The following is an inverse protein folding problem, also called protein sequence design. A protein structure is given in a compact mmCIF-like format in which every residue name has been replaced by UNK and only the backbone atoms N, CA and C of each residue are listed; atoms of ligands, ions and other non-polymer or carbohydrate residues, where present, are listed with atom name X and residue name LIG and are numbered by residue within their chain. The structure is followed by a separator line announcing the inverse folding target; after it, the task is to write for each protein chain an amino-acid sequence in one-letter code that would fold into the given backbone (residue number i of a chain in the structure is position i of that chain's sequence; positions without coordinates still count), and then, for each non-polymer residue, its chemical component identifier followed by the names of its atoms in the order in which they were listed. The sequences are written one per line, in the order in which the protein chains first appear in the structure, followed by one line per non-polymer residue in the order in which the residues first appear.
data_IF_881618449171
#
_entry.id   IF_881618449171
#
_cell.length_a   1.000
_cell.length_b   1.000
_cell.length_c   1.000
_cell.angle_alpha   90.00
_cell.angle_beta   90.00
_cell.angle_gamma   90.00
#
_symmetry.space_group_name_H-M   'P 1'
#
loop_
_entity.id
_entity.type
_entity.pdbx_description
1 polymer ?
#
# COMPACT_ATOMS: atom_id res chain seq x y z
N UNK A 1 37.51 21.80 -3.23
CA UNK A 1 37.18 20.51 -4.54
C UNK A 1 36.14 19.95 -3.49
N UNK A 2 35.89 19.91 -2.03
CA UNK A 2 35.12 19.03 -1.01
C UNK A 2 33.10 20.36 -0.76
N UNK A 3 33.36 21.34 -1.48
CA UNK A 3 32.28 22.72 -1.29
C UNK A 3 31.73 21.95 -2.25
N UNK A 4 31.37 21.71 -2.97
CA UNK A 4 30.23 20.75 -4.00
C UNK A 4 29.36 20.03 -3.98
N UNK A 5 29.79 19.15 -3.16
CA UNK A 5 28.95 17.56 -3.03
C UNK A 5 27.96 17.67 -1.65
N UNK A 6 28.37 18.97 -0.73
CA UNK A 6 27.15 18.91 0.06
C UNK A 6 25.99 19.68 0.10
N UNK A 7 25.67 20.30 -1.38
CA UNK A 7 24.46 21.17 -1.30
C UNK A 7 23.81 20.25 -2.32
N UNK A 8 23.58 19.38 -3.28
CA UNK A 8 22.95 19.10 -4.27
C UNK A 8 21.98 17.66 -3.38
N UNK A 9 22.58 17.46 -1.70
CA UNK A 9 22.29 16.56 -1.00
C UNK A 9 21.46 16.81 0.09
N UNK A 10 21.19 18.31 0.03
CA UNK A 10 20.31 18.93 0.70
C UNK A 10 19.07 19.46 0.08
N UNK A 11 19.28 19.77 -1.42
CA UNK A 11 18.33 20.51 -1.89
C UNK A 11 17.02 19.07 -2.63
N UNK A 12 17.75 17.93 -2.92
CA UNK A 12 17.22 16.42 -2.81
C UNK A 12 16.30 16.29 -1.96
N UNK A 13 16.87 15.99 -0.77
CA UNK A 13 16.13 16.17 0.89
C UNK A 13 14.82 17.43 0.63
N UNK A 14 14.92 18.32 0.71
CA UNK A 14 14.06 19.32 0.28
C UNK A 14 12.74 19.32 -0.67
N UNK A 15 13.67 18.60 -1.79
CA UNK A 15 12.20 18.50 -2.73
C UNK A 15 11.84 17.01 -2.45
N UNK A 16 11.94 16.20 -1.36
CA UNK A 16 10.96 14.61 -1.49
C UNK A 16 10.35 15.30 0.38
N UNK A 17 10.85 16.26 0.64
CA UNK A 17 9.58 16.51 2.15
C UNK A 17 8.42 17.53 1.52
N UNK A 18 8.50 18.16 0.41
CA UNK A 18 7.87 18.83 -0.15
C UNK A 18 6.59 17.79 -1.02
N UNK A 19 7.03 16.99 -1.61
CA UNK A 19 5.99 15.88 -2.41
C UNK A 19 5.55 15.18 -1.67
N UNK A 20 6.13 14.82 0.34
CA UNK A 20 5.52 13.80 0.84
C UNK A 20 4.55 15.12 1.59
N UNK A 21 4.04 15.98 1.76
CA UNK A 21 3.46 16.57 2.46
C UNK A 21 2.78 18.38 1.82
N UNK A 22 1.98 18.12 0.44
CA UNK A 22 1.55 18.88 -0.01
C UNK A 22 1.06 20.23 0.84
N UNK A 23 1.33 21.47 0.84
CA UNK A 23 0.71 22.43 1.32
C UNK A 23 -0.75 22.39 1.48
N UNK A 24 -1.70 22.72 2.58
CA UNK A 24 -3.23 23.16 2.79
C UNK A 24 -3.31 23.92 1.26
N UNK A 25 -2.85 25.05 0.83
CA UNK A 25 -3.63 25.64 -0.38
C UNK A 25 -3.83 24.48 -1.34
N UNK A 26 -2.93 23.88 -2.13
CA UNK A 26 -2.57 22.71 -2.77
C UNK A 26 -3.66 21.84 -2.60
N UNK A 27 -3.63 20.90 -1.47
CA UNK A 27 -4.72 19.90 -1.18
C UNK A 27 -6.12 21.05 -1.16
N UNK A 28 -6.44 21.95 -0.84
CA UNK A 28 -7.71 22.79 -1.25
C UNK A 28 -8.15 23.02 -2.53
N UNK A 29 -7.03 23.28 -2.97
CA UNK A 29 -7.72 23.63 -4.48
C UNK A 29 -7.27 22.45 -5.86
N UNK A 30 -6.51 21.36 -5.01
CA UNK A 30 -6.85 20.06 -5.93
C UNK A 30 -8.24 19.31 -5.59
N UNK A 31 -8.70 19.75 -4.22
CA UNK A 31 -9.52 19.05 -4.29
C UNK A 31 -10.97 19.78 -4.75
N UNK A 32 -11.08 20.76 -4.68
CA UNK A 32 -11.95 21.74 -5.50
C UNK A 32 -12.02 21.53 -7.09
N UNK A 33 -10.81 20.96 -7.68
CA UNK A 33 -10.90 20.89 -9.29
C UNK A 33 -11.12 19.12 -9.25
N UNK A 34 -11.89 18.42 -8.00
CA UNK A 34 -12.19 17.35 -8.65
C UNK A 34 -10.99 16.21 -9.04
N UNK A 35 -9.40 16.69 -8.30
CA UNK A 35 -8.47 16.20 -8.68
C UNK A 35 -8.40 14.59 -8.25
N UNK A 36 -8.84 14.43 -6.78
CA UNK A 36 -9.01 12.69 -6.80
C UNK A 36 -9.76 11.99 -7.87
N UNK A 37 -10.84 12.56 -8.22
CA UNK A 37 -12.02 12.12 -8.79
C UNK A 37 -10.86 11.74 -10.62
N UNK A 38 -10.48 12.80 -10.89
CA UNK A 38 -9.56 12.41 -12.23
C UNK A 38 -8.38 11.33 -11.93
N UNK A 39 -7.78 11.60 -10.93
CA UNK A 39 -7.29 10.50 -10.82
C UNK A 39 -7.41 8.79 -10.51
N UNK A 40 -8.23 8.66 -9.94
CA UNK A 40 -9.29 7.82 -10.11
C UNK A 40 -9.89 6.90 -11.13
N UNK A 41 -10.51 7.95 -12.30
CA UNK A 41 -10.93 7.53 -13.43
C UNK A 41 -9.79 6.90 -14.27
N UNK A 42 -8.40 7.93 -14.19
CA UNK A 42 -7.13 7.41 -15.08
C UNK A 42 -6.43 6.09 -14.39
N UNK A 43 -6.77 5.89 -13.15
CA UNK A 43 -6.00 4.54 -12.56
C UNK A 43 -7.33 3.26 -13.10
N UNK A 44 -8.46 3.71 -13.32
CA UNK A 44 -9.32 2.70 -13.59
C UNK A 44 -9.37 2.34 -15.09
N UNK A 45 -8.87 3.54 -15.70
CA UNK A 45 -8.40 3.11 -17.37
C UNK A 45 -7.29 2.85 -17.95
N UNK A 46 -6.06 2.22 -17.25
CA UNK A 46 -5.03 2.34 -17.72
C UNK A 46 -4.93 1.15 -18.46
N UNK A 47 -4.22 0.97 -20.12
CA UNK A 47 -3.93 0.14 -20.67
C UNK A 47 -2.64 -1.05 -19.40
N UNK A 48 -2.22 -1.95 -20.04
CA UNK A 48 -1.23 -2.67 -19.34
C UNK A 48 -0.03 -2.25 -18.89
N UNK A 49 0.51 -1.43 -20.66
CA UNK A 49 2.21 -0.52 -20.68
C UNK A 49 1.72 0.37 -19.50
N UNK A 50 0.70 1.27 -19.86
CA UNK A 50 0.55 2.11 -18.70
C UNK A 50 0.29 1.87 -16.96
N UNK A 51 -0.28 0.83 -16.89
CA UNK A 51 -0.31 0.06 -15.28
C UNK A 51 1.01 -0.47 -14.34
N UNK A 52 1.91 -0.95 -15.63
CA UNK A 52 3.21 -1.88 -15.57
C UNK A 52 4.49 -0.31 -15.18
N UNK A 53 3.60 1.03 -15.95
CA UNK A 53 4.85 2.06 -15.78
C UNK A 53 5.30 2.55 -14.70
N UNK A 54 5.76 3.93 -14.41
CA UNK A 54 5.99 4.71 -13.83
C UNK A 54 5.49 5.76 -13.59
N UNK A 55 4.00 5.30 -14.31
CA UNK A 55 3.29 6.95 -14.24
C UNK A 55 2.14 6.10 -13.16
N UNK A 56 2.05 5.24 -13.22
CA UNK A 56 0.61 4.17 -12.06
C UNK A 56 1.78 4.41 -10.91
N UNK A 57 3.10 3.90 -11.01
CA UNK A 57 3.66 4.45 -9.27
C UNK A 57 3.37 5.78 -8.93
N UNK A 58 3.46 6.83 -9.71
CA UNK A 58 3.58 8.50 -9.39
C UNK A 58 2.22 8.58 -8.99
N UNK A 59 1.09 8.19 -9.78
CA UNK A 59 -0.34 8.34 -9.42
C UNK A 59 -0.63 7.53 -7.87
N UNK A 60 -0.21 6.55 -7.75
CA UNK A 60 0.04 6.09 -6.38
C UNK A 60 0.67 6.65 -5.07
N UNK A 61 1.36 7.54 -5.57
CA UNK A 61 2.15 8.31 -5.07
C UNK A 61 1.70 9.74 -4.39
N UNK A 62 1.15 10.09 -5.54
CA UNK A 62 0.40 11.19 -5.19
C UNK A 62 -0.75 10.97 -4.26
N UNK A 63 -1.68 10.21 -4.74
CA UNK A 63 -2.64 9.51 -3.34
C UNK A 63 -1.99 9.44 -2.09
N UNK A 64 -0.76 8.88 -1.85
CA UNK A 64 0.22 8.55 -0.60
C UNK A 64 0.01 10.06 0.07
N UNK A 65 0.96 11.24 -0.67
CA UNK A 65 0.97 12.34 -0.43
C UNK A 65 -0.55 13.35 0.10
N UNK A 66 -1.23 13.15 -0.28
CA UNK A 66 -2.22 13.57 -0.31
C UNK A 66 -2.68 12.83 1.17
N UNK A 67 -3.24 11.85 1.65
CA UNK A 67 -3.28 11.29 2.74
C UNK A 67 -2.62 11.73 3.65
N UNK A 68 -1.18 12.26 4.09
CA UNK A 68 -0.37 12.40 4.68
C UNK A 68 -1.13 14.21 5.24
N UNK A 69 -2.10 14.47 4.23
CA UNK A 69 -2.75 15.72 4.51
C UNK A 69 -3.97 15.43 5.20
N UNK A 70 -4.49 15.83 6.31
CA UNK A 70 -5.62 15.79 7.09
C UNK A 70 -6.92 15.67 6.22
N UNK A 71 -6.51 16.94 5.61
CA UNK A 71 -7.93 17.45 4.51
C UNK A 71 -7.76 16.84 3.43
N UNK A 72 -7.12 16.10 2.89
CA UNK A 72 -6.40 15.47 1.92
C UNK A 72 -7.15 13.92 2.11
N UNK A 73 -6.47 13.42 3.60
CA UNK A 73 -7.32 12.23 3.90
C UNK A 73 -8.44 12.11 4.34
N UNK A 74 -8.78 13.13 4.43
CA UNK A 74 -10.54 13.07 4.98
C UNK A 74 -11.69 12.75 3.93
N UNK A 75 -10.87 13.56 2.47
CA UNK A 75 -11.61 13.45 1.29
C UNK A 75 -11.09 12.28 0.51
N UNK A 76 -10.49 11.57 0.78
CA UNK A 76 -9.88 9.84 -0.08
C UNK A 76 -10.50 8.66 0.72
N UNK A 77 -11.24 9.31 2.35
CA UNK A 77 -11.65 8.46 2.98
C UNK A 77 -13.53 8.58 2.75
N UNK A 78 -13.64 9.98 2.57
CA UNK A 78 -15.31 9.86 2.02
C UNK A 78 -15.61 9.54 0.68
N UNK A 79 -14.29 9.44 -0.38
CA UNK A 79 -14.91 9.18 -1.62
C UNK A 79 -15.31 7.69 -1.55
N UNK A 80 -16.67 7.18 -2.38
CA UNK A 80 -16.82 5.60 -2.21
C UNK A 80 -16.13 4.84 -2.62
N UNK A 81 -15.05 5.09 -4.02
CA UNK A 81 -14.59 4.36 -4.53
C UNK A 81 -13.25 4.39 -4.34
N UNK A 82 -12.38 5.25 -3.82
CA UNK A 82 -11.01 5.32 -3.49
C UNK A 82 -10.50 4.53 -3.26
N UNK A 83 -10.84 3.50 -2.29
CA UNK A 83 -10.11 2.44 -1.61
C UNK A 83 -10.01 1.39 -2.31
N UNK A 84 -11.46 1.29 -2.99
CA UNK A 84 -11.51 -0.09 -4.20
C UNK A 84 -10.75 -0.13 -5.04
N UNK A 85 -10.14 1.55 -5.73
CA UNK A 85 -9.64 1.57 -7.15
C UNK A 85 -7.76 1.55 -6.48
N UNK A 86 -7.87 2.01 -5.31
CA UNK A 86 -6.49 1.96 -4.84
C UNK A 86 -5.79 0.63 -4.51
N UNK A 87 -7.10 -0.56 -3.80
CA UNK A 87 -6.20 -1.93 -4.23
C UNK A 87 -6.47 -2.31 -5.66
N UNK A 88 -7.28 -2.25 -6.49
CA UNK A 88 -6.99 -3.00 -7.90
C UNK A 88 -5.56 -2.84 -8.24
N UNK A 89 -4.73 -1.36 -7.68
CA UNK A 89 -3.39 -1.55 -8.27
C UNK A 89 -2.31 -2.59 -7.53
N UNK A 90 -2.59 -3.57 -6.85
CA UNK A 90 -2.00 -4.68 -6.40
C UNK A 90 -2.28 -5.68 -7.44
N UNK A 91 -2.54 -5.68 -8.67
CA UNK A 91 -2.64 -6.52 -9.66
C UNK A 91 -1.29 -5.99 -10.47
N UNK A 92 -0.52 -4.77 -10.59
CA UNK A 92 0.28 -4.80 -11.14
C UNK A 92 1.46 -5.64 -10.99
N UNK A 93 2.68 -5.86 -11.80
CA UNK A 93 3.86 -6.40 -11.37
C UNK A 93 4.60 -5.40 -10.76
N UNK A 94 4.63 -4.40 -11.20
CA UNK A 94 5.66 -3.12 -10.25
C UNK A 94 5.38 -3.66 -8.53
N UNK A 95 6.76 -3.51 -8.42
CA UNK A 95 6.93 -3.71 -6.76
C UNK A 95 6.59 -2.72 -5.75
N UNK A 96 7.41 -1.54 -6.47
CA UNK A 96 7.01 0.27 -5.76
C UNK A 96 5.10 0.67 -5.65
N UNK A 97 4.83 -0.04 -6.70
CA UNK A 97 3.15 0.49 -6.35
C UNK A 97 2.72 -0.17 -5.88
N UNK A 98 3.04 -2.20 -5.69
CA UNK A 98 2.39 -3.13 -4.39
C UNK A 98 2.83 -2.24 -3.30
N UNK A 99 3.81 -1.63 -2.94
CA UNK A 99 4.31 -1.30 -1.85
C UNK A 99 3.82 -0.05 -1.42
N UNK A 100 3.27 0.93 -1.97
CA UNK A 100 2.81 2.19 -1.95
C UNK A 100 1.44 2.23 -1.23
N UNK A 101 0.90 0.90 -2.38
CA UNK A 101 -0.71 0.41 -2.02
C UNK A 101 -0.70 -0.36 -0.54
N UNK A 102 -0.28 -0.89 -0.09
CA UNK A 102 -0.51 -1.38 1.04
C UNK A 102 0.51 -0.64 2.39
N UNK A 103 1.31 0.53 2.15
CA UNK A 103 1.27 1.58 3.02
C UNK A 103 0.08 2.38 3.13
N UNK A 104 -0.61 2.68 2.16
CA UNK A 104 -1.97 3.74 1.96
C UNK A 104 -2.33 2.45 2.93
N UNK A 105 -2.77 1.34 2.37
CA UNK A 105 -4.18 0.58 3.40
C UNK A 105 -3.85 0.09 4.71
N UNK A 106 -2.59 -0.03 4.69
CA UNK A 106 -1.76 -0.11 6.22
C UNK A 106 -2.19 0.87 7.18
N UNK A 107 -1.72 2.07 6.37
CA UNK A 107 -1.85 3.51 7.44
C UNK A 107 -3.56 3.77 7.29
N UNK A 108 -5.24 3.51 6.49
CA UNK A 108 -5.66 3.11 6.26
C UNK A 108 -6.52 2.64 7.40
N UNK A 109 -5.66 1.53 7.61
CA UNK A 109 -6.38 0.51 9.00
C UNK A 109 -6.61 0.89 10.07
N UNK A 110 -5.43 2.17 10.35
CA UNK A 110 -4.87 2.77 12.08
C UNK A 110 -6.26 3.70 12.17
N UNK A 111 -7.14 4.58 10.97
CA UNK A 111 -8.12 5.31 10.74
C UNK A 111 -9.08 4.60 11.54
N UNK A 112 -10.27 5.66 12.20
CA UNK A 112 -11.40 5.23 12.60
C UNK A 112 -12.49 5.29 11.56
N UNK A 113 -13.05 3.51 11.47
CA UNK A 113 -14.03 3.06 10.20
C UNK A 113 -13.08 2.75 9.01
N UNK A 114 -11.68 3.07 8.97
CA UNK A 114 -10.62 2.57 7.47
C UNK A 114 -10.29 0.77 7.64
N UNK A 115 -10.34 0.65 8.36
CA UNK A 115 -10.22 -0.76 8.76
C UNK A 115 -11.18 -1.82 8.09
N UNK A 116 -12.48 -1.10 8.30
CA UNK A 116 -13.92 -1.70 7.84
C UNK A 116 -13.42 -1.36 6.49
N UNK A 117 -13.36 -0.42 5.72
CA UNK A 117 -12.99 0.06 4.28
C UNK A 117 -11.69 -0.85 3.82
N UNK A 118 -11.21 -0.83 4.07
CA UNK A 118 -9.91 -1.48 3.57
C UNK A 118 -10.62 -3.26 3.80
N UNK A 119 -10.88 -4.06 4.73
CA UNK A 119 -11.53 -5.21 4.51
C UNK A 119 -12.70 -5.74 3.14
N UNK A 120 -13.45 -4.34 3.14
CA UNK A 120 -14.53 -4.44 2.09
C UNK A 120 -13.82 -4.28 0.27
N UNK A 121 -12.30 -3.46 0.60
CA UNK A 121 -11.50 -3.12 -0.72
C UNK A 121 -10.89 -3.99 -0.74
N UNK A 122 -10.71 -5.16 -0.01
CA UNK A 122 -9.93 -6.66 -0.50
C UNK A 122 -11.40 -7.66 -0.99
N UNK A 123 -12.36 -7.25 -0.63
CA UNK A 123 -13.50 -8.21 -1.03
C UNK A 123 -13.62 -7.95 -2.46
N UNK A 124 -13.46 -6.33 -2.56
CA UNK A 124 -14.08 -5.74 -4.13
C UNK A 124 -12.63 -6.45 -4.95
N UNK A 125 -11.38 -5.82 -4.48
CA UNK A 125 -10.33 -6.57 -5.18
C UNK A 125 -10.44 -8.19 -5.77
N UNK A 126 -10.73 -9.42 -4.95
CA UNK A 126 -11.00 -10.09 -4.83
C UNK A 126 -11.44 -10.51 -6.49
N UNK A 127 -12.98 -10.15 -6.40
CA UNK A 127 -13.53 -9.91 -7.71
C UNK A 127 -13.08 -9.36 -8.87
N UNK A 128 -12.23 -8.24 -8.99
CA UNK A 128 -10.84 -7.69 -9.95
C UNK A 128 -10.01 -8.58 -10.04
N UNK A 129 -9.23 -8.82 -9.48
CA UNK A 129 -8.25 -9.73 -9.82
C UNK A 129 -8.88 -11.38 -10.18
N UNK A 130 -10.34 -11.65 -10.32
CA UNK A 130 -11.06 -13.14 -9.92
C UNK A 130 -9.76 -13.98 -9.37
N UNK A 131 -9.74 -13.84 -8.07
CA UNK A 131 -9.23 -14.32 -6.77
C UNK A 131 -10.13 -15.31 -6.58
N UNK A 132 -9.56 -16.13 -5.77
CA UNK A 132 -10.67 -17.55 -5.31
C UNK A 132 -10.87 -16.58 -3.99
N UNK A 133 -9.58 -16.59 -3.27
CA UNK A 133 -9.96 -15.54 -1.93
C UNK A 133 -8.89 -14.37 -1.53
N UNK A 134 -10.07 -13.36 -1.18
CA UNK A 134 -9.59 -11.98 -0.83
C UNK A 134 -8.25 -11.24 -0.18
N UNK A 135 -7.09 -12.77 -0.58
CA UNK A 135 -5.50 -11.80 0.47
C UNK A 135 -4.78 -13.38 -0.81
N UNK A 136 -5.14 -13.72 -2.15
CA UNK A 136 -4.13 -14.92 -2.61
C UNK A 136 -3.58 -14.23 -3.70
N UNK A 137 -3.48 -12.52 -3.94
CA UNK A 137 -2.38 -12.29 -4.34
C UNK A 137 -0.91 -11.94 -3.44
N UNK A 138 -1.23 -11.26 -2.34
CA UNK A 138 -0.54 -10.98 -0.94
C UNK A 138 0.23 -12.12 -0.46
N UNK A 139 -0.56 -13.49 -0.40
CA UNK A 139 0.33 -14.01 -0.13
C UNK A 139 1.08 -14.99 -0.91
N UNK A 140 0.76 -14.67 -2.19
CA UNK A 140 1.58 -15.05 -3.34
C UNK A 140 2.83 -14.05 -3.56
N UNK A 141 2.27 -12.90 -3.52
CA UNK A 141 3.45 -11.87 -3.31
C UNK A 141 4.41 -12.30 -2.39
N UNK A 142 3.95 -12.80 -1.03
CA UNK A 142 4.95 -12.79 -0.15
C UNK A 142 6.06 -14.06 -0.01
N UNK A 143 5.55 -15.05 -0.99
CA UNK A 143 6.14 -16.29 -1.17
C UNK A 143 7.37 -16.28 -2.21
N UNK A 144 6.75 -15.54 -3.21
CA UNK A 144 7.31 -15.53 -4.33
C UNK A 144 9.45 -14.81 -4.23
N UNK A 145 10.17 -15.12 -5.41
CA UNK A 145 11.58 -14.52 -4.94
C UNK A 145 11.28 -13.02 -6.22
N UNK A 146 11.58 -11.91 -5.72
CA UNK A 146 11.47 -10.89 -7.42
C UNK A 146 12.64 -10.87 -7.79
N UNK A 147 14.05 -11.31 -7.71
CA UNK A 147 15.39 -11.63 -8.01
C UNK A 147 16.38 -10.17 -7.60
N UNK A 148 15.51 -9.64 -6.85
CA UNK A 148 16.04 -8.09 -6.43
C UNK A 148 15.99 -8.09 -5.12
N UNK A 149 16.89 -8.80 -4.13
CA UNK A 149 17.19 -8.86 -2.76
C UNK A 149 16.52 -7.31 -2.24
N UNK A 150 16.36 -6.14 -2.72
CA UNK A 150 15.80 -4.80 -2.09
C UNK A 150 14.22 -4.78 -1.97
N UNK A 151 13.98 -5.20 -3.60
CA UNK A 151 12.49 -5.24 -3.88
C UNK A 151 11.86 -6.06 -2.90
N UNK A 152 12.30 -7.69 -2.61
CA UNK A 152 12.08 -8.44 -2.03
C UNK A 152 11.67 -8.46 -0.67
N UNK A 153 12.86 -7.36 -0.16
CA UNK A 153 12.95 -7.26 1.41
C UNK A 153 11.51 -5.84 1.81
N UNK A 154 11.47 -5.23 0.51
CA UNK A 154 10.54 -3.79 0.92
C UNK A 154 8.83 -4.44 0.57
N UNK A 155 8.71 -5.32 -0.81
CA UNK A 155 7.69 -5.77 -0.67
C UNK A 155 6.98 -6.91 0.24
N UNK A 156 8.21 -7.66 0.84
CA UNK A 156 7.42 -8.73 2.00
C UNK A 156 7.42 -8.12 3.44
N UNK A 157 8.06 -6.88 3.96
CA UNK A 157 7.65 -6.13 4.78
C UNK A 157 6.52 -5.11 5.21
N UNK A 158 6.01 -4.98 3.62
CA UNK A 158 5.25 -3.99 3.65
C UNK A 158 3.87 -4.90 3.64
N UNK A 159 3.68 -5.93 3.04
CA UNK A 159 2.90 -7.27 3.05
C UNK A 159 2.83 -7.62 4.33
N UNK A 160 4.19 -7.82 5.45
CA UNK A 160 3.54 -8.21 7.05
C UNK A 160 3.25 -7.18 7.61
N UNK A 161 3.27 -5.96 7.77
CA UNK A 161 3.06 -4.56 7.76
C UNK A 161 1.13 -4.63 7.70
N UNK A 162 1.33 -4.96 6.51
CA UNK A 162 -0.11 -4.61 6.22
C UNK A 162 -1.37 -5.72 6.77
N UNK A 163 -0.61 -6.66 6.65
CA UNK A 163 -1.26 -8.20 7.76
C UNK A 163 -1.48 -7.94 9.10
N UNK A 164 -0.72 -7.20 9.88
CA UNK A 164 -0.32 -6.92 11.01
C UNK A 164 -1.64 -5.62 11.30
N UNK A 165 -1.51 -5.11 10.67
CA UNK A 165 -2.44 -3.70 10.64
C UNK A 165 -4.13 -4.35 10.52
N UNK A 166 -4.70 -5.30 9.49
CA UNK A 166 -5.24 -5.73 9.04
C UNK A 166 -6.10 -6.91 10.35
N UNK A 167 -4.89 -7.71 11.26
CA UNK A 167 -5.24 -7.99 12.52
C UNK A 167 -5.68 -7.50 13.31
N UNK A 168 -4.89 -6.52 13.97
CA UNK A 168 -4.50 -5.86 15.37
C UNK A 168 -5.60 -4.78 15.18
N UNK A 169 -6.04 -4.05 13.80
CA UNK A 169 -6.79 -2.60 14.36
C UNK A 169 -8.34 -2.92 14.13
N UNK A 170 -8.81 -1.90 14.06
CA UNK A 170 -10.42 -1.94 13.74
C UNK A 170 -11.12 -2.96 14.96
N UNK A 171 -11.98 -3.77 14.01
CA UNK A 171 -12.56 -4.99 15.30
C UNK A 171 -11.67 -5.69 15.23
N UNK A 172 -10.65 -6.17 15.03
CA UNK A 172 -9.14 -6.97 15.65
C UNK A 172 -8.63 -6.68 17.18
N UNK A 173 -9.14 -5.26 17.35
CA UNK A 173 -8.66 -4.49 18.46
C UNK A 173 -10.11 -5.25 19.94
N UNK A 174 -11.16 -5.33 19.25
CA UNK A 174 -11.82 -5.76 20.62
C UNK A 174 -12.21 -7.17 20.76
N UNK A 175 -12.27 -8.06 19.48
CA UNK A 175 -13.12 -9.34 19.25
C UNK A 175 -11.90 -10.05 19.04
N UNK A 176 -11.36 -11.19 19.52
CA UNK A 176 -10.84 -11.76 19.80
C UNK A 176 -11.47 -13.53 18.68
N UNK A 177 -12.61 -13.30 18.06
CA UNK A 177 -12.82 -14.28 17.65
C UNK A 177 -12.65 -13.60 16.22
N UNK A 178 -12.93 -12.31 16.03
CA UNK A 178 -12.74 -11.87 14.54
C UNK A 178 -11.14 -12.02 14.41
N UNK A 179 -10.18 -11.69 14.95
CA UNK A 179 -8.66 -11.59 15.09
C UNK A 179 -8.37 -13.16 14.69
N UNK A 180 -9.24 -14.34 15.18
CA UNK A 180 -9.04 -15.59 14.96
C UNK A 180 -9.74 -16.24 13.34
N UNK A 181 -10.94 -15.75 13.51
CA UNK A 181 -11.31 -15.81 11.62
C UNK A 181 -10.14 -15.28 10.70
N UNK A 182 -9.79 -14.05 10.51
CA UNK A 182 -8.34 -13.45 10.16
C UNK A 182 -7.29 -14.16 9.95
N UNK A 183 -6.99 -14.92 10.92
CA UNK A 183 -5.53 -15.63 10.86
C UNK A 183 -6.18 -17.14 9.79
N UNK A 184 -7.26 -17.45 10.52
CA UNK A 184 -7.66 -18.82 9.98
C UNK A 184 -7.67 -18.57 7.87
N UNK A 185 -8.15 -17.29 8.18
CA UNK A 185 -8.11 -17.46 6.46
C UNK A 185 -6.44 -17.29 5.60
N UNK A 186 -5.73 -16.68 6.63
CA UNK A 186 -4.24 -16.64 6.23
C UNK A 186 -3.81 -17.70 6.29
N UNK A 187 -3.98 -18.85 7.54
CA UNK A 187 -3.64 -20.40 7.48
C UNK A 187 -4.02 -20.94 6.37
N UNK A 188 -5.21 -21.11 6.32
CA UNK A 188 -5.46 -21.53 5.18
C UNK A 188 -4.99 -21.43 3.63
N UNK A 189 -4.64 -20.29 3.66
CA UNK A 189 -3.68 -19.58 2.32
C UNK A 189 -2.25 -20.50 2.96
N UNK A 190 -1.89 -20.92 3.66
CA UNK A 190 -0.14 -21.01 3.17
C UNK A 190 0.51 -20.20 3.97
N UNK A 191 -0.09 -19.44 4.42
CA UNK A 191 0.92 -18.10 5.07
C UNK A 191 2.38 -18.98 6.01
N UNK A 192 1.60 -20.07 6.84
CA UNK A 192 2.83 -20.87 7.80
C UNK A 192 3.95 -20.77 7.05
N UNK A 193 4.53 -21.71 6.26
CA UNK A 193 4.99 -22.32 5.72
C UNK A 193 5.76 -21.00 5.30
N UNK A 194 5.57 -20.12 4.42
CA UNK A 194 5.79 -18.64 4.24
C UNK A 194 7.09 -17.75 5.17
N UNK A 195 5.82 -17.64 6.24
CA UNK A 195 6.85 -16.90 7.90
C UNK A 195 7.71 -18.37 8.25
N UNK A 196 8.01 -19.12 8.00
CA UNK A 196 9.02 -20.13 8.40
C UNK A 196 10.37 -19.84 7.49
N UNK A 197 9.79 -19.60 6.40
CA UNK A 197 11.23 -19.26 5.01
C UNK A 197 11.64 -18.08 5.90
N UNK A 198 10.94 -16.77 6.07
CA UNK A 198 11.46 -15.73 6.18
C UNK A 198 12.09 -15.44 7.35
N UNK A 199 11.60 -16.23 8.62
CA UNK A 199 12.73 -16.53 9.72
C UNK A 199 13.88 -17.30 9.34
N UNK A 200 14.36 -18.07 8.48
CA UNK A 200 15.49 -18.49 8.39
C UNK A 200 15.95 -17.56 7.86
N UNK A 201 15.49 -16.79 6.47
CA UNK A 201 16.52 -15.60 5.97
C UNK A 201 16.86 -14.55 6.68
N UNK A 202 16.09 -14.54 7.30
CA UNK A 202 16.44 -13.61 9.05
C UNK A 202 17.64 -13.81 9.65
N UNK A 203 17.69 -14.99 10.36
CA UNK A 203 18.98 -15.48 10.96
C UNK A 203 20.08 -15.96 9.91
N UNK A 204 19.84 -16.13 8.87
CA UNK A 204 21.33 -16.00 8.09
C UNK A 204 22.10 -15.31 7.85
N UNK A 205 21.20 -13.61 7.70
CA UNK A 205 21.84 -12.41 7.72
C UNK A 205 22.15 -11.97 9.01
N UNK A 206 21.39 -12.38 10.13
CA UNK A 206 22.22 -12.13 11.84
C UNK A 206 23.18 -12.96 11.71
N UNK A 207 23.42 -14.23 11.77
CA UNK A 207 24.45 -15.15 11.95
C UNK A 207 25.95 -14.07 11.13
N UNK A 208 25.99 -13.20 10.24
CA UNK A 208 27.23 -12.62 9.54
C UNK A 208 27.36 -11.61 9.84
#
# INVERSE_FOLDING_TARGET
MESYEVHEDVEQNGYHHWTQNPSVWFVTRFIDLDGLSCILNFLKSMDYETSESRIHTSLIGCIKALMNNSLGRAHVLAHSESINVIAQSLSTENIKTKVAVLEIMGAVCLVPGGHKKVLEAMVHYQKYASERTRFQTLINDLDRSTGRYQDEVSLKTAIMSFINAVLSQGAGVESLDFRLHLRYEFLMLGIQPVIDKLREHENSTLDR
#
